data_IF_509386129850
#
_entry.id   IF_509386129850
#
_cell.length_a   1.000
_cell.length_b   1.000
_cell.length_c   1.000
_cell.angle_alpha   90.00
_cell.angle_beta   90.00
_cell.angle_gamma   90.00
#
_symmetry.space_group_name_H-M   'P 1'
#
loop_
_entity.id
_entity.type
_entity.pdbx_description
1 polymer ?
#
# COMPACT_ATOMS: atom_id res chain seq x y z
N UNK A 1 -0.31 -3.92 2.96
CA UNK A 1 -1.53 -4.95 2.96
C UNK A 1 -1.87 -4.38 1.99
N UNK A 2 -2.72 -3.01 0.83
CA UNK A 2 -3.59 -3.04 0.35
C UNK A 2 -2.55 -3.54 -1.19
N UNK A 3 -1.15 -2.97 -1.25
CA UNK A 3 -0.85 -3.19 -2.28
C UNK A 3 -0.30 -4.84 -2.24
N UNK A 4 -0.27 -5.67 -1.19
CA UNK A 4 0.46 -6.95 -1.29
C UNK A 4 -0.76 -8.07 -1.12
N UNK A 5 -1.47 -7.74 -0.04
CA UNK A 5 -2.80 -8.60 -0.27
C UNK A 5 -4.11 -8.38 -1.07
N UNK A 6 -4.17 -7.04 -1.15
CA UNK A 6 -5.48 -6.95 -2.02
C UNK A 6 -5.22 -6.78 -3.66
N UNK A 7 -3.95 -6.68 -3.92
CA UNK A 7 -3.68 -6.53 -5.36
C UNK A 7 -2.76 -7.84 -5.61
N UNK A 8 -1.75 -8.23 -5.35
CA UNK A 8 -0.45 -9.34 -5.51
C UNK A 8 -1.26 -10.61 -5.05
N UNK A 9 -1.74 -10.90 -3.91
CA UNK A 9 -2.12 -11.81 -3.71
C UNK A 9 -4.20 -12.02 -4.52
N UNK A 10 -4.79 -11.13 -4.76
CA UNK A 10 -5.87 -10.67 -5.84
C UNK A 10 -5.39 -11.36 -7.29
N UNK A 11 -4.33 -10.92 -7.25
CA UNK A 11 -3.33 -11.22 -8.89
C UNK A 11 -3.03 -12.48 -8.87
N UNK A 12 -2.94 -13.53 -7.60
CA UNK A 12 -2.23 -14.57 -7.59
C UNK A 12 -3.58 -15.46 -7.63
N UNK A 13 -4.76 -15.42 -6.87
CA UNK A 13 -5.64 -16.00 -6.98
C UNK A 13 -6.71 -16.13 -8.65
N UNK A 14 -6.48 -15.14 -8.96
CA UNK A 14 -6.84 -15.41 -10.69
C UNK A 14 -6.19 -16.25 -11.41
N UNK A 15 -4.52 -16.27 -11.15
CA UNK A 15 -3.49 -17.11 -11.88
C UNK A 15 -4.27 -18.64 -11.60
N UNK A 16 -4.51 -18.89 -10.24
CA UNK A 16 -4.45 -20.05 -9.86
C UNK A 16 -5.82 -20.85 -9.53
N UNK A 17 -7.09 -20.03 -11.02
CA UNK A 17 -8.19 -20.10 -11.23
C UNK A 17 -9.19 -19.28 -9.80
N UNK A 18 -9.12 -19.18 -8.74
CA UNK A 18 -9.82 -18.95 -7.36
C UNK A 18 -10.14 -17.74 -7.72
N UNK A 19 -11.73 -16.92 -8.74
CA UNK A 19 -11.64 -16.18 -9.67
C UNK A 19 -12.50 -15.60 -8.33
N UNK A 20 -12.94 -16.12 -7.08
CA UNK A 20 -14.05 -15.24 -5.76
C UNK A 20 -13.02 -14.59 -5.32
N UNK A 21 -11.22 -14.74 -4.92
CA UNK A 21 -10.59 -14.25 -4.58
C UNK A 21 -10.21 -12.91 -5.63
N UNK A 22 -10.25 -13.19 -6.19
CA UNK A 22 -9.69 -11.95 -7.64
C UNK A 22 -11.21 -10.98 -7.12
N UNK A 23 -12.08 -11.15 -7.38
CA UNK A 23 -13.62 -10.67 -7.73
C UNK A 23 -13.73 -9.74 -5.54
N UNK A 24 -13.51 -10.55 -4.81
CA UNK A 24 -12.90 -10.12 -3.31
C UNK A 24 -12.54 -9.03 -3.27
N UNK A 25 -10.91 -9.15 -3.40
CA UNK A 25 -10.02 -8.31 -3.50
C UNK A 25 -10.50 -6.84 -4.08
N UNK A 26 -10.70 -7.19 -5.26
CA UNK A 26 -11.40 -5.67 -6.02
C UNK A 26 -12.32 -4.62 -5.36
N UNK A 27 -13.31 -5.87 -4.70
CA UNK A 27 -14.46 -5.07 -4.04
C UNK A 27 -13.84 -3.65 -2.51
N UNK A 28 -12.67 -4.90 -2.18
CA UNK A 28 -12.15 -4.48 -0.95
C UNK A 28 -11.02 -3.44 -1.24
N UNK A 29 -10.88 -3.39 -2.39
CA UNK A 29 -10.11 -1.98 -3.04
C UNK A 29 -10.61 -1.00 -3.04
N UNK A 30 -11.61 -0.71 -2.97
CA UNK A 30 -13.11 0.54 -3.45
C UNK A 30 -12.79 0.93 -1.67
N UNK A 31 -12.70 -0.17 -0.83
CA UNK A 31 -12.64 0.74 0.44
C UNK A 31 -10.95 0.81 1.26
N UNK A 32 -10.46 0.48 0.66
CA UNK A 32 -8.90 0.82 0.41
C UNK A 32 -8.53 2.30 0.05
N UNK A 33 -9.32 2.63 -1.23
CA UNK A 33 -9.41 3.82 -1.63
C UNK A 33 -9.67 4.76 -1.18
N UNK A 34 -11.44 4.52 -0.48
CA UNK A 34 -11.97 5.37 0.39
C UNK A 34 -10.93 5.99 1.75
N UNK A 35 -10.30 4.83 2.04
CA UNK A 35 -9.58 5.44 3.46
C UNK A 35 -8.41 6.29 3.15
N UNK A 36 -7.96 5.87 1.75
CA UNK A 36 -6.64 6.76 0.98
C UNK A 36 -7.50 8.27 1.25
N UNK A 37 -8.41 8.52 0.30
CA UNK A 37 -9.13 9.88 0.44
C UNK A 37 -9.29 10.35 1.87
N UNK A 38 -9.72 10.17 2.45
CA UNK A 38 -9.80 10.62 3.98
C UNK A 38 -8.24 10.82 4.66
N UNK A 39 -7.45 9.98 4.83
CA UNK A 39 -6.23 9.64 5.29
C UNK A 39 -5.47 11.50 4.56
N UNK A 40 -5.44 11.10 3.38
CA UNK A 40 -4.78 12.53 2.31
C UNK A 40 -5.37 13.40 3.04
N UNK A 41 -7.18 13.81 2.73
CA UNK A 41 -7.44 14.97 3.54
C UNK A 41 -7.24 15.62 4.52
N UNK A 42 -6.64 14.65 5.87
CA UNK A 42 -6.16 14.48 7.35
C UNK A 42 -4.28 14.68 6.95
N UNK A 43 -3.75 14.67 6.21
CA UNK A 43 -2.15 14.95 6.25
C UNK A 43 -2.25 16.48 5.58
N UNK A 44 -3.14 17.01 4.39
CA UNK A 44 -3.17 17.98 3.80
C UNK A 44 -3.58 19.30 5.04
N UNK A 45 -4.74 18.88 5.45
CA UNK A 45 -5.14 19.85 7.23
C UNK A 45 -3.53 19.93 7.91
N UNK A 46 -3.29 18.57 8.45
CA UNK A 46 -2.33 18.99 9.38
C UNK A 46 -0.68 19.15 9.21
N UNK A 47 -1.04 19.47 7.44
CA UNK A 47 0.37 20.18 6.67
C UNK A 47 0.23 21.92 6.99
N UNK A 48 -0.95 22.48 7.35
CA UNK A 48 -0.84 23.76 7.42
C UNK A 48 -0.27 24.49 8.80
N UNK A 49 0.20 23.22 9.92
CA UNK A 49 0.97 24.03 11.02
C UNK A 49 2.34 23.56 10.53
N UNK A 50 3.36 24.77 11.30
CA UNK A 50 4.68 24.44 11.17
C UNK A 50 5.55 23.35 11.61
N UNK A 51 6.13 22.43 11.64
CA UNK A 51 7.09 21.05 11.84
C UNK A 51 5.93 20.13 11.69
N UNK A 52 4.78 20.19 11.30
CA UNK A 52 3.84 19.06 11.41
C UNK A 52 4.84 18.11 9.87
N UNK A 53 5.26 18.48 9.33
CA UNK A 53 5.50 18.42 8.10
C UNK A 53 6.53 16.90 8.53
N UNK A 54 7.70 17.70 8.78
CA UNK A 54 8.54 17.35 9.12
C UNK A 54 8.75 16.30 10.57
N UNK A 55 7.68 15.77 11.50
CA UNK A 55 7.38 14.80 12.02
C UNK A 55 6.48 13.79 11.78
N UNK A 56 5.57 13.72 10.78
CA UNK A 56 5.27 13.09 9.39
C UNK A 56 6.62 12.10 8.90
N UNK A 57 7.27 13.16 8.31
CA UNK A 57 8.33 12.46 7.63
C UNK A 57 9.68 10.85 8.43
N UNK A 58 9.50 11.73 9.43
CA UNK A 58 10.29 11.00 10.77
C UNK A 58 9.45 9.60 10.84
N UNK A 59 8.37 9.98 11.49
CA UNK A 59 7.58 8.77 11.65
C UNK A 59 7.19 7.77 10.07
N UNK A 60 7.53 8.33 8.82
CA UNK A 60 7.47 7.78 7.64
C UNK A 60 9.01 6.81 7.41
N UNK A 61 10.05 7.52 8.13
CA UNK A 61 11.35 6.78 7.65
C UNK A 61 11.73 5.78 9.19
N UNK A 62 11.44 5.89 10.16
CA UNK A 62 10.80 4.48 11.41
C UNK A 62 9.86 3.93 11.03
N UNK A 63 8.84 3.79 9.97
CA UNK A 63 7.64 2.81 9.93
C UNK A 63 7.52 1.64 8.55
N UNK A 64 8.87 2.43 7.37
CA UNK A 64 9.02 1.97 6.34
C UNK A 64 9.66 1.25 6.17
N UNK A 65 11.27 0.96 6.64
CA UNK A 65 11.35 -0.61 6.61
C UNK A 65 10.65 -1.29 7.35
N UNK A 66 10.14 -1.47 8.02
CA UNK A 66 9.16 -2.84 8.68
C UNK A 66 8.05 -3.01 7.44
N UNK A 67 7.13 -1.75 7.01
CA UNK A 67 6.51 -1.87 5.96
C UNK A 67 7.40 -2.75 4.51
N UNK A 68 8.34 -2.41 3.91
CA UNK A 68 9.12 -2.84 3.28
C UNK A 68 9.44 -4.45 3.29
N UNK A 69 10.23 -4.92 4.95
CA UNK A 69 10.09 -6.40 5.41
C UNK A 69 8.95 -7.13 5.15
N UNK A 70 7.80 -6.42 5.60
CA UNK A 70 6.80 -7.49 5.77
C UNK A 70 5.84 -7.20 4.25
N UNK A 71 6.61 -6.59 3.01
CA UNK A 71 5.83 -6.90 1.69
C UNK A 71 6.88 -8.13 1.46
N UNK A 72 8.10 -7.59 1.41
CA UNK A 72 9.11 -9.07 0.89
C UNK A 72 8.56 -10.33 1.72
N UNK A 73 8.22 -10.56 2.89
CA UNK A 73 7.81 -11.66 3.65
C UNK A 73 6.70 -12.24 2.98
N UNK A 74 5.63 -11.29 2.60
CA UNK A 74 4.23 -11.98 1.95
C UNK A 74 4.68 -11.99 0.55
N UNK A 75 5.22 -10.79 -0.14
CA UNK A 75 5.47 -11.91 -1.72
C UNK A 75 6.49 -12.85 -1.83
N UNK A 76 7.20 -13.01 -1.32
CA UNK A 76 8.23 -14.53 -1.64
C UNK A 76 7.43 -15.64 -0.99
N UNK A 77 6.41 -15.57 -0.90
CA UNK A 77 5.72 -17.09 -0.89
C UNK A 77 4.65 -17.02 -2.47
N UNK A 78 4.66 -16.06 -3.27
CA UNK A 78 3.89 -15.85 -4.61
C UNK A 78 4.64 -16.12 -6.04
N UNK A 79 5.69 -16.14 -6.29
CA UNK A 79 6.32 -16.81 -6.94
C UNK A 79 6.05 -16.30 -8.33
N UNK A 80 4.70 -16.77 -8.66
CA UNK A 80 3.86 -16.89 -10.01
C UNK A 80 3.83 -15.32 -10.05
N UNK A 81 3.96 -14.51 -9.11
CA UNK A 81 3.31 -13.17 -9.61
C UNK A 81 4.89 -12.42 -9.59
N UNK A 82 5.16 -12.34 -10.53
CA UNK A 82 6.12 -11.88 -10.92
C UNK A 82 6.29 -9.89 -10.25
N UNK A 83 7.83 -9.37 -10.00
CA UNK A 83 7.98 -7.95 -9.29
C UNK A 83 7.25 -7.97 -8.05
N UNK A 84 5.93 -8.80 -7.37
CA UNK A 84 5.29 -8.41 -6.60
C UNK A 84 5.57 -7.65 -5.42
N UNK A 85 6.74 -7.85 -4.58
CA UNK A 85 7.36 -7.50 -3.89
C UNK A 85 7.81 -5.77 -4.75
N UNK A 86 8.87 -5.72 -5.20
CA UNK A 86 8.97 -3.96 -6.00
C UNK A 86 7.89 -3.35 -6.56
N UNK A 87 6.98 -3.73 -7.45
CA UNK A 87 5.88 -3.10 -7.46
C UNK A 87 4.67 -2.25 -6.19
N UNK A 88 4.77 -3.77 -4.96
CA UNK A 88 3.91 -3.24 -3.84
C UNK A 88 5.15 -2.03 -3.55
N UNK A 89 6.02 -2.18 -3.17
CA UNK A 89 6.60 -0.83 -2.49
C UNK A 89 6.74 0.05 -3.24
N UNK A 90 6.59 0.53 -4.80
CA UNK A 90 6.84 1.00 -5.40
C UNK A 90 5.31 1.67 -5.18
N UNK A 91 4.15 1.32 -5.16
CA UNK A 91 2.88 2.18 -4.98
C UNK A 91 2.48 2.30 -3.70
N UNK A 92 3.17 1.87 -2.59
CA UNK A 92 3.20 2.55 -1.24
C UNK A 92 3.97 4.05 -1.54
N UNK A 93 4.92 4.05 -2.05
CA UNK A 93 5.85 5.49 -2.24
C UNK A 93 5.35 6.39 -2.82
N UNK A 94 4.33 5.96 -4.01
CA UNK A 94 3.60 6.82 -5.01
C UNK A 94 2.64 7.56 -4.19
N UNK A 95 2.12 6.65 -3.68
CA UNK A 95 1.11 7.37 -2.59
C UNK A 95 1.59 8.44 -1.56
N UNK A 96 2.83 8.06 -1.02
CA UNK A 96 3.24 9.07 -0.03
C UNK A 96 3.88 10.42 -0.85
N UNK A 97 4.33 10.59 -2.56
CA UNK A 97 5.01 11.51 -3.13
C UNK A 97 3.13 12.13 -3.18
N UNK A 98 2.48 11.68 -3.28
CA UNK A 98 1.35 12.06 -3.76
C UNK A 98 0.74 13.26 -2.60
N UNK A 99 1.09 12.64 -1.13
CA UNK A 99 0.45 13.63 -0.28
C UNK A 99 1.88 14.79 -0.03
N UNK A 100 2.60 15.42 -0.86
CA UNK A 100 3.82 16.17 -0.66
C UNK A 100 4.35 16.34 0.15
N UNK A 101 4.55 15.07 0.68
CA UNK A 101 5.50 15.12 1.88
C UNK A 101 7.20 14.77 1.58
#
# INVERSE_FOLDING_TARGET
MRSTVLRKLGEAGRHNGDTLLGMLTDSQLLDAARHRRWATALVKMTLEKSGNAEAIRQWIAKWEPLADKAIDAFCAVMPEVPDAAANAKSATRDFRCLLML
#
